data_IF_768980407385
#
_entry.id   IF_768980407385
#
_cell.length_a   1.000
_cell.length_b   1.000
_cell.length_c   1.000
_cell.angle_alpha   90.00
_cell.angle_beta   90.00
_cell.angle_gamma   90.00
#
_symmetry.space_group_name_H-M   'P 1'
#
loop_
_entity.id
_entity.type
_entity.pdbx_description
1 polymer ?
#
# COMPACT_ATOMS: atom_id res chain seq x y z
N UNK A 1 -15.42 8.08 6.52
CA UNK A 1 -16.49 8.99 7.27
C UNK A 1 -17.71 7.30 7.83
N UNK A 2 -17.59 7.15 8.91
CA UNK A 2 -18.03 5.91 9.49
C UNK A 2 -19.67 5.78 9.12
N UNK A 3 -20.33 4.79 8.77
CA UNK A 3 -21.17 4.07 8.45
C UNK A 3 -22.30 4.76 9.24
N UNK A 4 -22.09 4.95 10.98
CA UNK A 4 -23.31 5.32 11.41
C UNK A 4 -23.93 7.14 11.77
N UNK A 5 -22.97 7.66 10.82
CA UNK A 5 -22.90 8.86 9.84
C UNK A 5 -24.35 8.66 9.29
N UNK A 6 -24.59 7.86 9.07
CA UNK A 6 -25.91 7.44 7.71
C UNK A 6 -26.92 7.16 8.20
N UNK A 7 -26.86 7.02 9.82
CA UNK A 7 -28.12 6.97 10.46
C UNK A 7 -28.43 8.26 11.12
N UNK A 8 -27.28 9.28 11.61
CA UNK A 8 -27.45 10.33 12.51
C UNK A 8 -27.76 11.60 11.41
N UNK A 9 -26.82 11.54 10.04
CA UNK A 9 -26.91 12.51 9.34
C UNK A 9 -28.63 12.18 8.00
N UNK A 10 -29.67 11.45 8.62
CA UNK A 10 -30.79 11.52 8.01
C UNK A 10 -31.98 11.96 9.41
N UNK A 11 -32.49 12.95 9.00
CA UNK A 11 -33.93 13.34 9.79
C UNK A 11 -34.55 12.14 10.07
N UNK A 12 -34.36 11.38 10.84
CA UNK A 12 -35.45 9.91 11.16
C UNK A 12 -37.22 10.01 11.61
N UNK A 13 -37.52 11.40 11.88
CA UNK A 13 -38.39 12.15 12.76
C UNK A 13 -39.10 12.65 11.44
N UNK A 14 -38.61 12.35 9.88
CA UNK A 14 -39.08 12.71 8.67
C UNK A 14 -39.07 11.01 8.19
N UNK A 15 -40.45 10.69 7.98
CA UNK A 15 -40.48 9.69 7.38
C UNK A 15 -40.52 9.60 5.66
N UNK A 16 -40.90 10.47 5.12
CA UNK A 16 -40.64 10.61 4.19
C UNK A 16 -38.71 10.79 3.39
N UNK A 17 -38.31 11.21 4.38
CA UNK A 17 -37.11 11.29 3.87
C UNK A 17 -36.12 10.13 4.11
N UNK A 18 -37.04 9.21 5.19
CA UNK A 18 -36.26 8.20 5.99
C UNK A 18 -36.22 6.98 4.00
N UNK A 19 -38.16 7.05 3.67
CA UNK A 19 -38.09 6.40 2.73
C UNK A 19 -37.58 6.54 1.49
N UNK A 20 -37.39 7.80 1.30
CA UNK A 20 -36.41 8.26 0.42
C UNK A 20 -34.86 7.51 0.45
N UNK A 21 -34.51 7.77 1.60
CA UNK A 21 -32.76 7.66 1.68
C UNK A 21 -32.91 5.71 1.70
N UNK A 22 -33.86 5.12 2.29
CA UNK A 22 -34.11 3.57 2.02
C UNK A 22 -34.16 3.21 -0.02
N UNK A 23 -35.06 3.80 -0.13
CA UNK A 23 -34.72 3.65 -1.95
C UNK A 23 -33.60 3.94 -2.60
N UNK A 24 -32.89 5.16 -2.19
CA UNK A 24 -31.96 5.47 -2.65
C UNK A 24 -30.68 4.37 -2.45
N UNK A 25 -30.54 3.94 -1.38
CA UNK A 25 -29.52 2.69 -0.75
C UNK A 25 -29.68 1.29 -1.83
N UNK A 26 -31.37 1.41 -1.92
CA UNK A 26 -31.50 0.10 -2.57
C UNK A 26 -31.19 0.09 -4.01
N UNK A 27 -31.59 1.28 -4.64
CA UNK A 27 -31.67 1.21 -5.79
C UNK A 27 -29.99 1.47 -6.27
N UNK A 28 -28.81 1.50 -5.20
CA UNK A 28 -27.10 1.87 -5.66
C UNK A 28 -27.10 0.24 -5.56
N UNK A 29 -28.06 -0.29 -4.59
CA UNK A 29 -27.23 -2.47 -4.65
C UNK A 29 -27.38 -2.77 -5.74
N UNK A 30 -29.05 -2.28 -6.16
CA UNK A 30 -29.95 -3.12 -7.15
C UNK A 30 -28.64 -2.69 -8.76
N UNK A 31 -28.26 -1.63 -9.06
CA UNK A 31 -27.37 -1.01 -9.76
C UNK A 31 -26.13 -1.46 -10.04
N UNK A 32 -25.61 -2.29 -8.58
CA UNK A 32 -24.36 -2.24 -8.71
C UNK A 32 -24.83 -4.26 -9.48
N UNK A 33 -25.62 -4.51 -8.63
CA UNK A 33 -25.65 -6.14 -9.19
C UNK A 33 -25.79 -6.21 -10.57
N UNK A 34 -26.84 -5.36 -11.26
CA UNK A 34 -27.01 -5.14 -12.14
C UNK A 34 -26.09 -5.47 -13.46
N UNK A 35 -24.77 -4.03 -13.03
CA UNK A 35 -24.10 -4.39 -13.48
C UNK A 35 -23.05 -5.24 -13.78
N UNK A 36 -22.63 -5.99 -12.48
CA UNK A 36 -22.17 -7.70 -12.38
C UNK A 36 -22.66 -8.23 -13.00
N UNK A 37 -24.25 -8.40 -13.17
CA UNK A 37 -24.36 -9.59 -14.06
C UNK A 37 -24.20 -9.12 -15.75
N UNK A 38 -24.20 -8.15 -16.03
CA UNK A 38 -24.07 -7.61 -17.53
C UNK A 38 -23.13 -7.39 -17.87
N UNK A 39 -22.29 -6.71 -17.10
CA UNK A 39 -20.37 -6.65 -17.34
C UNK A 39 -19.49 -6.53 -16.49
N UNK A 40 -19.75 -7.93 -16.43
CA UNK A 40 -18.89 -8.16 -14.96
C UNK A 40 -17.59 -7.85 -14.56
N UNK A 41 -16.44 -8.36 -15.91
CA UNK A 41 -15.41 -7.79 -16.07
C UNK A 41 -14.91 -6.44 -16.43
N UNK A 42 -16.01 -5.12 -16.95
CA UNK A 42 -15.91 -3.62 -16.97
C UNK A 42 -16.27 -3.30 -15.89
N UNK A 43 -17.06 -4.09 -14.82
CA UNK A 43 -17.51 -3.34 -13.71
C UNK A 43 -16.30 -3.71 -12.94
N UNK A 44 -16.14 -5.09 -12.59
CA UNK A 44 -14.15 -4.88 -12.09
C UNK A 44 -13.15 -4.01 -12.15
N UNK A 45 -13.29 -4.10 -13.34
CA UNK A 45 -12.23 -2.81 -13.62
C UNK A 45 -12.17 -1.56 -13.25
N UNK A 46 -13.72 -1.14 -13.15
CA UNK A 46 -13.87 0.62 -12.75
C UNK A 46 -13.37 0.36 -11.05
N UNK A 47 -13.91 -0.60 -10.62
CA UNK A 47 -13.42 -1.16 -9.17
C UNK A 47 -12.59 -0.89 -8.81
N UNK A 48 -11.48 -2.01 -9.65
CA UNK A 48 -10.03 -1.69 -9.61
C UNK A 48 -9.51 -0.26 -9.79
N UNK A 49 -9.98 0.11 -10.42
CA UNK A 49 -9.47 1.80 -10.97
C UNK A 49 -9.72 2.38 -9.63
N UNK A 50 -10.82 2.55 -8.77
CA UNK A 50 -11.00 3.23 -7.47
C UNK A 50 -10.10 2.66 -6.54
N UNK A 51 -9.97 1.37 -6.32
CA UNK A 51 -8.85 0.97 -5.66
C UNK A 51 -7.60 1.37 -5.64
N UNK A 52 -7.26 1.07 -6.87
CA UNK A 52 -5.83 1.80 -7.09
C UNK A 52 -5.29 3.32 -6.79
N UNK A 53 -6.23 4.00 -6.98
CA UNK A 53 -6.08 5.44 -6.05
C UNK A 53 -6.24 5.54 -4.86
N UNK A 54 -6.64 4.13 -4.13
CA UNK A 54 -7.06 4.46 -2.27
C UNK A 54 -5.77 3.92 -2.10
N UNK A 55 -4.95 2.53 -3.13
CA UNK A 55 -3.82 2.34 -2.60
C UNK A 55 -2.35 2.78 -2.99
N UNK A 56 -2.51 3.95 -4.25
CA UNK A 56 -1.60 4.80 -4.48
C UNK A 56 -1.34 5.56 -3.28
N UNK A 57 -2.90 6.51 -3.39
CA UNK A 57 -2.45 7.46 -1.91
C UNK A 57 -1.59 7.07 -0.83
N UNK A 58 -2.04 5.55 -0.44
CA UNK A 58 -1.94 5.17 0.48
C UNK A 58 -0.47 4.33 0.37
N UNK A 59 0.26 4.51 -0.29
CA UNK A 59 1.70 4.32 -1.18
C UNK A 59 1.77 2.79 -1.25
N UNK A 60 0.92 1.97 -1.18
CA UNK A 60 0.62 0.60 -1.50
C UNK A 60 1.08 -0.02 -3.11
N UNK A 61 2.58 -0.33 -2.99
CA UNK A 61 2.78 -1.16 -4.41
C UNK A 61 2.12 -2.35 -4.32
N UNK A 62 1.18 -2.77 -5.52
CA UNK A 62 0.51 -3.61 -5.71
C UNK A 62 0.39 -4.22 -7.13
N UNK A 63 0.93 -5.67 -7.13
CA UNK A 63 1.20 -6.54 -8.31
C UNK A 63 -0.34 -6.80 -8.84
N UNK A 64 -0.70 -6.38 -10.08
CA UNK A 64 -1.44 -6.33 -10.79
C UNK A 64 -2.31 -8.16 -11.03
N UNK A 65 -1.21 -8.83 -11.18
CA UNK A 65 -1.72 -10.44 -11.38
C UNK A 65 -1.29 -11.42 -10.63
N UNK A 66 -1.08 -10.43 -9.01
CA UNK A 66 -1.28 -10.80 -7.95
C UNK A 66 -3.07 -11.74 -7.74
N UNK A 67 -2.85 -13.16 -7.05
CA UNK A 67 -4.27 -13.60 -6.87
C UNK A 67 -4.63 -12.57 -5.58
N UNK A 68 -4.13 -12.42 -4.51
CA UNK A 68 -4.37 -11.34 -3.47
C UNK A 68 -5.05 -10.26 -3.77
N UNK A 69 -4.64 -9.67 -4.83
CA UNK A 69 -4.60 -8.36 -5.30
C UNK A 69 -6.27 -8.48 -6.29
N UNK A 70 -6.43 -9.53 -6.98
CA UNK A 70 -7.87 -9.76 -7.47
C UNK A 70 -8.65 -10.15 -6.10
N UNK A 71 -8.64 -11.19 -5.18
CA UNK A 71 -9.07 -11.30 -4.17
C UNK A 71 -9.77 -9.88 -3.23
N UNK A 72 -8.87 -8.90 -3.03
CA UNK A 72 -9.17 -7.78 -2.90
C UNK A 72 -10.36 -6.95 -3.81
N UNK A 73 -10.19 -6.85 -4.83
CA UNK A 73 -11.08 -6.36 -5.92
C UNK A 73 -12.40 -6.90 -5.60
N UNK A 74 -12.26 -7.90 -5.47
CA UNK A 74 -13.57 -9.15 -5.25
C UNK A 74 -13.99 -8.65 -3.75
N UNK A 75 -13.63 -9.00 -2.76
CA UNK A 75 -13.89 -8.84 -1.25
C UNK A 75 -14.09 -6.90 -0.96
N UNK A 76 -13.68 -6.05 -2.15
CA UNK A 76 -14.18 -4.88 -1.98
C UNK A 76 -15.45 -4.40 -2.77
N UNK A 77 -16.11 -5.49 -3.87
CA UNK A 77 -17.18 -5.58 -4.61
C UNK A 77 -18.54 -5.87 -3.58
N UNK A 78 -18.00 -6.71 -2.71
CA UNK A 78 -19.02 -7.63 -1.86
C UNK A 78 -18.82 -6.75 -1.02
N UNK A 79 -18.22 -5.95 -0.59
CA UNK A 79 -18.18 -4.71 1.09
C UNK A 79 -18.76 -3.92 0.16
N UNK A 80 -18.90 -3.40 -0.78
CA UNK A 80 -19.56 -2.15 -1.09
C UNK A 80 -21.52 -2.73 -1.40
N UNK A 81 -21.73 -3.90 -1.59
CA UNK A 81 -23.10 -4.33 -1.80
C UNK A 81 -23.45 -4.43 -0.27
N UNK A 82 -22.73 -5.04 0.33
CA UNK A 82 -23.09 -5.31 2.13
C UNK A 82 -22.76 -4.19 2.83
N UNK A 83 -22.89 -3.15 2.40
CA UNK A 83 -22.57 -1.64 2.77
C UNK A 83 -23.99 -0.66 2.73
N UNK A 84 -24.81 -1.06 1.23
CA UNK A 84 -25.96 -0.68 0.87
C UNK A 84 -26.95 -1.31 1.51
N UNK A 85 -27.04 -2.13 1.75
CA UNK A 85 -27.78 -3.23 2.80
C UNK A 85 -28.03 -2.67 3.85
N UNK A 86 -27.01 -2.82 4.78
CA UNK A 86 -26.44 -2.23 6.05
C UNK A 86 -27.12 -1.05 6.44
N UNK A 87 -27.12 0.32 5.64
CA UNK A 87 -27.47 1.83 5.57
C UNK A 87 -29.05 1.63 5.77
N UNK A 88 -29.65 0.98 5.01
CA UNK A 88 -31.16 0.36 5.13
C UNK A 88 -31.31 0.06 6.48
N UNK A 89 -30.81 -1.59 6.87
CA UNK A 89 -31.11 -1.81 8.12
C UNK A 89 -30.89 -0.81 9.39
N UNK A 90 -29.83 -0.27 8.96
CA UNK A 90 -29.83 1.44 10.36
C UNK A 90 -30.85 2.04 10.27
N UNK A 91 -31.45 2.41 9.15
CA UNK A 91 -32.51 3.40 8.89
C UNK A 91 -34.23 2.94 9.32
N UNK A 92 -34.30 1.12 9.02
CA UNK A 92 -35.35 0.17 9.72
C UNK A 92 -35.43 0.27 11.20
N UNK A 93 -34.20 1.14 11.70
CA UNK A 93 -34.27 0.80 13.23
C UNK A 93 -33.81 -0.53 13.91
N UNK A 94 -33.74 -1.54 12.97
CA UNK A 94 -32.55 -2.78 13.27
C UNK A 94 -31.60 -2.02 14.20
N UNK A 95 -31.81 -2.52 15.67
CA UNK A 95 -30.86 -2.46 16.58
C UNK A 95 -28.84 -2.78 16.79
N UNK A 96 -28.97 -2.51 15.34
CA UNK A 96 -27.58 -3.38 14.65
C UNK A 96 -26.70 -2.01 15.25
N UNK A 97 -25.57 -2.41 15.29
CA UNK A 97 -23.93 -1.63 15.77
C UNK A 97 -22.83 -1.86 15.12
N UNK A 98 -22.06 -1.06 15.06
CA UNK A 98 -20.85 -1.18 14.30
C UNK A 98 -19.91 -2.51 14.69
N UNK A 99 -20.16 -2.97 16.09
CA UNK A 99 -19.24 -4.44 16.01
C UNK A 99 -19.90 -5.73 16.09
N UNK A 100 -21.35 -5.63 15.52
CA UNK A 100 -22.36 -6.53 14.63
C UNK A 100 -21.76 -6.27 12.67
N UNK A 101 -21.24 -5.41 12.60
CA UNK A 101 -20.63 -4.85 11.29
C UNK A 101 -19.83 -6.03 10.76
N UNK A 102 -18.77 -5.77 11.87
CA UNK A 102 -17.33 -6.32 12.01
C UNK A 102 -17.46 -8.01 12.26
N UNK A 103 -19.11 -7.98 12.89
CA UNK A 103 -18.86 -9.87 13.11
C UNK A 103 -19.05 -10.30 12.17
N UNK A 104 -19.95 -9.92 11.07
CA UNK A 104 -21.09 -10.27 10.12
C UNK A 104 -20.37 -10.59 9.61
N UNK A 105 -19.26 -9.17 8.88
CA UNK A 105 -17.75 -9.34 8.07
C UNK A 105 -16.82 -10.56 8.33
N UNK A 106 -16.50 -10.53 9.43
CA UNK A 106 -15.85 -11.73 10.12
C UNK A 106 -16.47 -13.11 9.71
N UNK A 107 -17.72 -13.79 10.61
CA UNK A 107 -17.79 -14.33 9.89
C UNK A 107 -18.16 -14.70 8.48
N UNK A 108 -18.35 -13.88 7.57
CA UNK A 108 -18.33 -14.18 6.26
C UNK A 108 -17.07 -14.31 5.51
N UNK A 109 -16.12 -13.68 5.66
CA UNK A 109 -14.54 -13.54 5.35
C UNK A 109 -13.69 -14.64 5.63
N UNK A 110 -13.81 -14.88 6.79
CA UNK A 110 -13.09 -15.62 7.82
C UNK A 110 -11.58 -15.65 8.00
N UNK A 111 -10.60 -14.24 7.93
CA UNK A 111 -9.67 -14.04 7.20
C UNK A 111 -9.27 -12.94 8.30
N UNK A 112 -9.68 -13.18 9.33
CA UNK A 112 -9.49 -12.46 10.56
C UNK A 112 -8.92 -10.83 10.61
N UNK A 113 -10.07 -10.32 9.81
CA UNK A 113 -9.74 -8.70 9.25
C UNK A 113 -9.74 -7.88 10.79
N UNK A 114 -10.40 -8.38 11.31
CA UNK A 114 -10.62 -7.27 13.07
C UNK A 114 -10.16 -8.38 14.03
N UNK A 115 -9.35 -9.25 13.95
CA UNK A 115 -8.46 -10.38 14.94
C UNK A 115 -7.68 -9.10 15.86
N UNK A 116 -7.30 -8.94 16.98
CA UNK A 116 -6.75 -8.58 17.61
C UNK A 116 -4.96 -8.53 17.30
N UNK A 117 -5.35 -9.78 17.21
CA UNK A 117 -4.05 -10.60 16.43
C UNK A 117 -3.73 -10.54 14.97
N UNK A 118 -3.97 -10.01 14.47
CA UNK A 118 -4.32 -9.56 12.92
C UNK A 118 -4.55 -8.13 13.02
N UNK A 119 -5.42 -7.37 14.18
CA UNK A 119 -4.66 -5.81 13.63
C UNK A 119 -2.77 -5.25 13.98
N UNK A 120 -2.22 -6.08 14.91
CA UNK A 120 -1.54 -6.25 14.51
C UNK A 120 -0.14 -6.24 13.47
N UNK A 121 -1.38 -6.45 12.34
CA UNK A 121 -0.11 -6.30 10.78
C UNK A 121 -1.87 -5.03 10.72
N UNK A 122 -2.20 -4.43 10.74
CA UNK A 122 -2.68 -3.22 10.32
C UNK A 122 -1.75 -1.87 10.94
N UNK A 123 -0.66 -1.16 10.14
CA UNK A 123 0.33 -0.48 10.27
C UNK A 123 0.46 -0.11 11.76
N UNK A 124 1.49 -1.33 11.90
CA UNK A 124 2.49 -0.99 13.05
C UNK A 124 3.62 0.07 12.61
N UNK A 125 3.21 1.16 12.98
CA UNK A 125 4.33 1.40 14.30
C UNK A 125 4.84 0.64 15.08
N UNK A 126 5.91 -0.11 15.04
CA UNK A 126 6.36 -0.88 15.80
C UNK A 126 5.63 -2.02 16.86
N UNK A 127 5.62 -3.15 16.63
CA UNK A 127 5.11 -3.94 18.16
C UNK A 127 6.17 -3.81 18.92
N UNK A 128 6.02 -3.24 20.55
CA UNK A 128 6.37 -3.85 21.98
C UNK A 128 5.77 -5.18 21.74
N UNK A 129 6.94 -5.94 21.82
CA UNK A 129 6.45 -7.91 21.52
C UNK A 129 6.92 -7.82 23.20
N UNK A 130 5.59 -8.15 23.74
CA UNK A 130 6.29 -9.15 24.94
C UNK A 130 5.46 -10.30 25.01
N UNK A 131 6.58 -11.54 25.80
CA UNK A 131 6.83 -12.45 25.39
C UNK A 131 6.11 -13.70 26.05
N UNK A 132 5.92 -14.78 24.84
CA UNK A 132 5.46 -16.26 25.60
C UNK A 132 6.78 -17.33 25.57
N UNK A 133 8.13 -17.04 26.36
CA UNK A 133 9.04 -18.26 26.77
C UNK A 133 8.54 -19.68 25.06
N UNK A 134 10.01 -19.99 24.67
CA UNK A 134 11.10 -20.53 25.13
C UNK A 134 11.97 -20.64 23.83
N UNK A 135 13.66 -21.01 24.41
CA UNK A 135 14.44 -20.68 26.01
C UNK A 135 15.40 -19.63 25.50
N UNK A 136 15.72 -19.03 26.60
CA UNK A 136 17.03 -18.16 26.53
C UNK A 136 18.15 -18.27 25.91
N UNK A 137 18.25 -17.26 24.88
CA UNK A 137 18.94 -16.54 24.15
C UNK A 137 19.54 -15.08 24.97
N UNK A 138 20.60 -14.59 25.78
CA UNK A 138 20.48 -13.90 26.68
C UNK A 138 20.32 -12.45 25.84
N UNK A 139 19.36 -11.44 26.00
CA UNK A 139 19.50 -10.24 25.59
C UNK A 139 20.66 -9.20 25.62
N UNK A 140 21.66 -9.36 24.48
CA UNK A 140 22.25 -7.68 24.51
C UNK A 140 21.92 -7.27 23.71
N UNK A 141 22.07 -5.67 23.50
CA UNK A 141 21.29 -4.87 22.39
C UNK A 141 21.56 -5.53 20.99
N UNK A 142 20.69 -5.51 20.44
CA UNK A 142 20.99 -5.80 18.74
C UNK A 142 20.30 -4.49 18.33
N UNK A 143 21.00 -3.48 17.52
CA UNK A 143 20.48 -3.18 15.84
C UNK A 143 20.15 -4.15 15.06
N UNK A 144 18.80 -3.79 15.10
CA UNK A 144 17.79 -4.50 13.48
C UNK A 144 19.18 -4.52 12.32
N UNK A 145 19.32 -5.52 11.62
CA UNK A 145 19.98 -5.76 10.75
C UNK A 145 20.36 -4.17 9.95
N UNK A 146 21.30 -4.25 9.12
CA UNK A 146 21.37 -3.05 8.42
C UNK A 146 21.06 -3.44 7.28
N UNK A 147 20.43 -2.47 6.64
CA UNK A 147 19.93 -2.52 4.36
C UNK A 147 21.14 -3.47 3.57
N UNK A 148 22.35 -2.61 4.05
CA UNK A 148 23.68 -3.53 3.44
C UNK A 148 23.32 -5.18 3.53
N UNK A 149 23.22 -5.85 4.52
CA UNK A 149 23.09 -7.18 4.73
C UNK A 149 22.00 -7.78 4.15
N UNK A 150 20.75 -7.19 3.94
CA UNK A 150 19.39 -7.49 4.52
C UNK A 150 19.03 -7.23 2.87
N UNK A 151 19.56 -6.68 1.79
CA UNK A 151 19.31 -6.45 0.25
C UNK A 151 19.58 -7.83 -0.82
N UNK A 152 21.45 -7.95 0.11
CA UNK A 152 21.40 -9.05 -0.41
C UNK A 152 20.71 -10.81 -0.45
N UNK A 153 19.92 -10.89 0.96
CA UNK A 153 18.91 -11.81 0.97
C UNK A 153 18.09 -11.84 -0.14
N UNK A 154 17.48 -10.21 -0.37
CA UNK A 154 16.62 -9.95 -1.16
C UNK A 154 16.68 -10.05 -2.93
N UNK A 155 18.11 -10.11 -3.07
CA UNK A 155 18.44 -9.97 -4.81
C UNK A 155 18.88 -11.96 -4.63
N UNK A 156 18.82 -12.47 -3.82
CA UNK A 156 18.73 -14.15 -4.04
C UNK A 156 17.42 -14.56 -3.91
N UNK A 157 16.20 -13.89 -2.99
CA UNK A 157 15.15 -14.53 -3.39
C UNK A 157 14.74 -13.84 -4.82
N UNK A 158 15.15 -13.10 -5.14
CA UNK A 158 14.77 -12.60 -6.74
C UNK A 158 15.40 -13.93 -8.02
N UNK A 159 16.66 -14.10 -7.62
CA UNK A 159 17.14 -14.94 -8.42
C UNK A 159 15.96 -16.68 -8.45
N UNK A 160 15.51 -16.48 -7.13
CA UNK A 160 15.26 -17.84 -6.28
C UNK A 160 13.72 -17.96 -7.50
N UNK A 161 13.17 -16.73 -7.45
CA UNK A 161 11.88 -16.62 -8.40
C UNK A 161 12.32 -16.52 -10.01
N UNK A 162 13.35 -16.90 -9.90
CA UNK A 162 13.75 -16.62 -11.69
C UNK A 162 13.59 -15.31 -12.68
N UNK A 163 13.45 -14.25 -11.98
CA UNK A 163 13.73 -12.68 -12.56
C UNK A 163 14.62 -12.93 -13.58
N UNK A 164 14.16 -12.29 -14.31
CA UNK A 164 15.17 -11.60 -15.56
C UNK A 164 16.64 -11.22 -14.78
N UNK A 165 17.89 -11.82 -15.49
CA UNK A 165 18.93 -11.00 -14.75
C UNK A 165 19.06 -9.54 -14.77
N UNK A 166 19.22 -9.01 -16.21
CA UNK A 166 19.01 -7.79 -16.02
C UNK A 166 18.11 -6.37 -15.05
N UNK A 167 16.98 -7.56 -14.31
CA UNK A 167 16.44 -6.83 -13.16
C UNK A 167 16.93 -6.90 -12.28
N UNK A 168 17.44 -7.56 -11.58
CA UNK A 168 18.40 -8.16 -10.11
C UNK A 168 19.38 -7.35 -10.69
N UNK A 169 20.44 -6.98 -11.89
CA UNK A 169 21.35 -5.69 -11.65
C UNK A 169 20.80 -4.41 -11.37
N UNK A 170 19.60 -4.69 -11.64
CA UNK A 170 19.03 -3.00 -12.38
C UNK A 170 18.94 -2.72 -10.85
N UNK A 171 18.34 -3.76 -10.26
CA UNK A 171 18.35 -3.34 -8.53
C UNK A 171 18.94 -3.67 -7.98
N UNK A 172 20.08 -4.29 -8.13
CA UNK A 172 21.12 -4.12 -6.97
C UNK A 172 21.98 -2.69 -7.26
N UNK A 173 21.94 -1.88 -7.86
CA UNK A 173 22.58 -0.92 -8.77
C UNK A 173 21.83 0.09 -7.42
N UNK A 174 20.68 0.15 -7.71
CA UNK A 174 19.57 0.86 -7.26
C UNK A 174 19.74 0.78 -5.98
N UNK A 175 20.18 -0.35 -5.20
CA UNK A 175 19.64 0.09 -3.82
C UNK A 175 21.26 0.45 -3.54
N UNK A 176 22.70 0.24 -3.66
CA UNK A 176 23.64 0.55 -3.92
C UNK A 176 23.91 2.04 -3.90
N UNK A 177 22.94 2.63 -4.97
CA UNK A 177 22.64 3.90 -5.29
C UNK A 177 22.07 4.59 -4.10
N UNK A 178 21.63 4.19 -3.39
CA UNK A 178 20.41 4.88 -2.24
C UNK A 178 21.29 4.70 -1.05
N UNK A 179 22.25 3.54 -0.52
CA UNK A 179 22.70 3.15 0.65
C UNK A 179 23.94 4.77 0.29
N UNK A 180 24.41 4.86 -1.10
CA UNK A 180 25.61 5.99 -1.08
C UNK A 180 25.03 7.42 -0.47
N UNK A 181 23.62 7.86 -1.07
CA UNK A 181 22.93 8.82 -0.87
C UNK A 181 22.46 9.32 0.45
N UNK A 182 21.52 8.26 0.93
CA UNK A 182 20.85 8.12 2.61
C UNK A 182 21.99 7.80 3.50
N UNK A 183 23.23 6.72 3.11
CA UNK A 183 24.19 6.09 4.23
C UNK A 183 23.55 4.57 4.28
N UNK A 184 24.00 3.68 4.81
CA UNK A 184 23.63 2.43 5.38
C UNK A 184 23.13 2.66 6.41
N UNK A 185 21.89 2.16 6.97
CA UNK A 185 21.57 2.37 8.52
C UNK A 185 20.53 0.91 8.58
N UNK A 186 20.45 0.16 9.80
CA UNK A 186 19.30 -0.44 10.21
C UNK A 186 18.03 -0.20 9.59
N UNK A 187 17.27 -1.52 9.11
CA UNK A 187 16.08 -1.26 8.16
C UNK A 187 15.19 -0.52 9.16
N UNK A 188 14.96 -0.70 10.69
CA UNK A 188 14.16 0.39 11.24
C UNK A 188 14.47 1.63 11.41
N UNK A 189 15.47 1.95 11.01
CA UNK A 189 16.27 3.46 10.84
C UNK A 189 15.65 4.49 10.20
N UNK A 190 15.26 4.05 8.95
CA UNK A 190 15.07 4.54 8.14
C UNK A 190 13.50 5.33 8.22
N UNK A 191 13.27 6.42 7.40
CA UNK A 191 12.37 7.02 7.60
C UNK A 191 11.60 7.36 6.24
N UNK A 192 10.59 8.43 6.53
CA UNK A 192 10.07 9.32 5.51
C UNK A 192 10.67 10.29 4.54
N UNK A 193 11.58 10.66 6.12
CA UNK A 193 12.27 11.47 5.15
C UNK A 193 13.18 11.25 4.24
N UNK A 194 13.92 10.16 4.53
CA UNK A 194 14.90 9.21 3.88
C UNK A 194 14.64 9.19 2.79
N UNK A 195 13.58 8.83 2.32
CA UNK A 195 12.67 8.68 1.18
C UNK A 195 12.13 9.66 0.27
N UNK A 196 12.17 11.18 0.95
CA UNK A 196 11.85 11.97 0.41
C UNK A 196 13.39 12.55 -0.32
N UNK A 197 14.40 12.62 0.50
CA UNK A 197 15.87 13.19 0.09
C UNK A 197 15.78 12.45 -0.63
N UNK A 198 15.65 10.99 -1.32
CA UNK A 198 16.40 10.04 -1.89
C UNK A 198 15.91 10.57 -3.25
N UNK A 199 14.08 11.10 -3.20
CA UNK A 199 13.85 11.03 -4.52
C UNK A 199 14.01 12.58 -4.97
N UNK A 200 14.52 13.75 -3.58
CA UNK A 200 14.95 14.36 -4.33
C UNK A 200 16.70 14.54 -5.00
N UNK A 201 17.79 13.58 -4.38
CA UNK A 201 18.91 13.30 -5.00
C UNK A 201 17.93 12.92 -6.51
N UNK A 202 17.73 11.49 -6.84
CA UNK A 202 17.38 11.29 -8.12
C UNK A 202 16.99 12.49 -8.95
N UNK A 203 16.76 13.57 -8.13
CA UNK A 203 15.61 14.47 -9.49
C UNK A 203 17.05 15.53 -9.73
N UNK A 204 18.42 15.31 -9.49
CA UNK A 204 19.13 16.08 -9.57
C UNK A 204 20.89 15.14 -10.23
N UNK A 205 20.48 13.73 -10.74
CA UNK A 205 21.26 13.03 -10.85
C UNK A 205 21.50 12.95 -12.57
N UNK A 206 22.43 13.46 -13.02
CA UNK A 206 22.53 12.76 -14.67
C UNK A 206 22.80 11.49 -14.92
N UNK A 207 21.85 11.48 -15.88
CA UNK A 207 21.48 10.08 -16.87
C UNK A 207 22.99 9.69 -17.32
N UNK A 208 22.72 8.45 -17.66
CA UNK A 208 24.25 7.95 -18.05
C UNK A 208 25.42 7.98 -17.39
N UNK A 209 25.34 8.52 -15.95
CA UNK A 209 26.59 9.06 -14.96
C UNK A 209 27.98 7.98 -15.42
N UNK A 210 27.47 6.97 -15.28
CA UNK A 210 28.53 5.94 -15.16
C UNK A 210 29.74 5.70 -16.90
N UNK A 211 28.96 6.49 -17.66
CA UNK A 211 29.30 6.49 -18.55
C UNK A 211 30.08 7.78 -19.27
N UNK A 212 29.16 8.91 -18.71
CA UNK A 212 29.72 10.40 -19.24
C UNK A 212 31.09 10.70 -18.89
N UNK A 213 32.13 11.01 -19.25
CA UNK A 213 33.64 11.21 -18.37
C UNK A 213 33.73 12.33 -17.62
N UNK A 214 32.78 13.82 -17.36
CA UNK A 214 32.52 14.16 -16.67
C UNK A 214 31.89 14.09 -15.72
N UNK A 215 30.77 12.68 -15.20
CA UNK A 215 30.51 11.95 -13.82
C UNK A 215 31.15 10.82 -13.93
N UNK A 216 31.45 9.97 -14.81
CA UNK A 216 31.92 8.87 -14.43
C UNK A 216 32.70 8.68 -13.03
N UNK A 217 33.84 9.12 -12.90
CA UNK A 217 34.70 9.08 -11.55
C UNK A 217 34.48 9.64 -10.59
N UNK A 218 33.17 10.18 -10.37
CA UNK A 218 32.78 10.84 -9.33
C UNK A 218 31.87 10.23 -8.61
N UNK A 219 31.70 10.53 -7.22
CA UNK A 219 30.72 9.43 -6.46
C UNK A 219 29.32 10.37 -6.49
N UNK A 220 28.31 9.78 -6.03
CA UNK A 220 27.01 10.23 -6.09
C UNK A 220 26.49 11.68 -5.36
N UNK A 221 27.62 11.92 -3.96
CA UNK A 221 27.69 12.74 -2.94
C UNK A 221 28.48 13.99 -3.18
N UNK A 222 29.30 13.97 -4.60
CA UNK A 222 30.05 14.67 -5.49
C UNK A 222 29.24 15.40 -6.21
N UNK A 223 28.33 14.35 -7.34
CA UNK A 223 27.70 14.85 -8.10
C UNK A 223 26.33 15.68 -8.01
N UNK A 224 26.10 15.47 -6.42
CA UNK A 224 25.04 16.11 -6.05
C UNK A 224 24.96 17.35 -5.75
N UNK A 225 26.75 17.41 -5.48
CA UNK A 225 27.68 19.04 -4.81
C UNK A 225 27.80 19.62 -6.35
N UNK A 226 27.64 19.32 -7.43
CA UNK A 226 27.80 20.24 -8.86
C UNK A 226 26.74 20.72 -9.97
N UNK A 227 27.06 21.75 -10.52
CA UNK A 227 25.77 22.43 -10.96
C UNK A 227 26.13 21.70 -12.31
N UNK A 228 24.82 20.54 -12.96
CA UNK A 228 24.48 19.59 -13.77
C UNK A 228 23.80 20.14 -14.45
N UNK A 229 23.46 20.66 -15.99
CA UNK A 229 22.86 21.35 -16.53
C UNK A 229 21.05 20.09 -16.64
N UNK A 230 20.04 20.77 -16.88
CA UNK A 230 19.11 20.16 -16.39
C UNK A 230 19.00 19.20 -17.86
N UNK A 231 19.37 19.19 -18.89
CA UNK A 231 19.91 18.61 -20.46
C UNK A 231 20.07 17.16 -19.67
N UNK A 232 21.26 16.92 -18.98
CA UNK A 232 21.75 15.80 -18.55
C UNK A 232 21.06 15.24 -17.30
N UNK A 233 20.25 15.97 -16.81
CA UNK A 233 19.43 14.96 -15.87
C UNK A 233 18.50 13.63 -15.95
N UNK A 234 18.52 12.89 -15.34
CA UNK A 234 17.87 11.54 -15.45
C UNK A 234 16.16 12.06 -15.79
N UNK A 235 15.38 11.92 -16.74
CA UNK A 235 13.83 12.01 -16.45
C UNK A 235 12.66 11.18 -15.81
N UNK A 236 11.75 12.20 -15.82
CA UNK A 236 10.68 11.58 -14.76
C UNK A 236 10.48 10.27 -14.48
N UNK A 237 10.49 9.79 -15.76
CA UNK A 237 10.22 8.12 -15.92
C UNK A 237 11.14 7.27 -15.66
N UNK A 238 12.19 7.81 -15.72
CA UNK A 238 13.39 6.90 -14.66
C UNK A 238 13.51 7.08 -13.43
N UNK A 239 13.05 8.65 -13.19
CA UNK A 239 13.44 8.60 -11.39
C UNK A 239 11.94 7.66 -10.85
N UNK A 240 10.97 7.75 -11.39
CA UNK A 240 9.95 6.96 -11.13
C UNK A 240 9.94 5.33 -10.77
N UNK A 241 10.91 4.78 -11.91
CA UNK A 241 11.08 3.48 -12.14
C UNK A 241 12.20 3.58 -10.87
N UNK A 242 13.62 4.24 -10.55
CA UNK A 242 14.15 4.23 -9.27
C UNK A 242 13.02 4.30 -8.24
N UNK A 243 12.55 5.36 -8.06
CA UNK A 243 12.10 5.35 -6.81
C UNK A 243 11.07 4.13 -6.14
N UNK A 244 10.29 3.31 -7.33
CA UNK A 244 9.79 2.15 -7.12
C UNK A 244 10.35 0.67 -6.25
N UNK A 245 11.32 0.89 -6.22
CA UNK A 245 12.47 -0.25 -6.04
C UNK A 245 12.42 0.03 -4.69
N UNK A 246 12.64 1.43 -4.10
CA UNK A 246 13.06 1.35 -2.72
C UNK A 246 11.89 1.57 -1.91
N UNK A 247 11.22 2.40 -2.72
CA UNK A 247 9.67 2.96 -1.93
C UNK A 247 8.47 2.16 -2.53
#
# INVERSE_FOLDING_TARGET
KHIHHYHWDTNRFDEEEVQKRIKETQKKEEELKDNLKKDFKGTLNRIEKEIEEILTRENIIQDKKNVDYKGLIGRWTELRILRESWKRELLNNDGKNSEDFKKELEDKWKIGLFDPDNQTNRLKSNPVIKPQSTPKVSQTGSSSPRFSVVYHEYLEFMKRNKRRLSSIDETEISFLDFIEIIGDKPISDYTRNDARDYRNALSRLPKNRKKVKDYRDSSLKEILSMDVPDSHIIGIETQTKLNSRIV
#
